data_IF_088041762072
#
_entry.id   IF_088041762072
#
_cell.length_a   1.000
_cell.length_b   1.000
_cell.length_c   1.000
_cell.angle_alpha   90.00
_cell.angle_beta   90.00
_cell.angle_gamma   90.00
#
_symmetry.space_group_name_H-M   'P 1'
#
loop_
_entity.id
_entity.type
_entity.pdbx_description
1 polymer ?
#
# COMPACT_ATOMS: atom_id res chain seq x y z
N UNK A 1 -28.80 -13.50 -19.50
CA UNK A 1 -27.64 -12.35 -19.90
C UNK A 1 -27.05 -11.92 -18.85
N UNK A 2 -25.90 -12.96 -18.00
CA UNK A 2 -25.37 -12.37 -17.13
C UNK A 2 -24.12 -11.77 -17.86
N UNK A 3 -24.14 -10.41 -16.90
CA UNK A 3 -23.71 -9.52 -17.16
C UNK A 3 -22.00 -10.10 -16.50
N UNK A 4 -21.24 -9.93 -17.13
CA UNK A 4 -19.81 -10.08 -15.91
C UNK A 4 -19.41 -9.00 -15.26
N UNK A 5 -19.89 -9.06 -14.45
CA UNK A 5 -19.02 -8.17 -13.29
C UNK A 5 -18.10 -8.37 -14.06
N UNK A 6 -17.17 -7.20 -13.81
CA UNK A 6 -15.70 -7.60 -14.29
C UNK A 6 -15.11 -7.77 -12.72
N UNK A 7 -14.25 -9.09 -12.42
CA UNK A 7 -14.05 -9.61 -11.11
C UNK A 7 -12.93 -8.75 -10.50
N UNK A 8 -13.07 -8.39 -9.25
CA UNK A 8 -12.82 -6.66 -8.38
C UNK A 8 -11.50 -7.72 -8.04
N UNK A 9 -10.09 -7.16 -8.64
CA UNK A 9 -9.03 -7.90 -8.39
C UNK A 9 -8.23 -6.87 -7.51
N UNK A 10 -8.56 -5.96 -6.76
CA UNK A 10 -8.47 -5.91 -5.32
C UNK A 10 -9.28 -6.66 -4.46
N UNK A 11 -8.69 -7.22 -3.42
CA UNK A 11 -9.98 -7.75 -2.18
C UNK A 11 -8.51 -7.66 -0.71
N UNK A 12 -7.20 -7.85 -1.10
CA UNK A 12 -6.60 -6.93 0.03
C UNK A 12 -5.69 -6.41 -0.50
N UNK A 13 -5.33 -5.09 0.62
CA UNK A 13 -4.25 -3.84 0.99
C UNK A 13 -3.68 -3.88 1.95
N UNK A 14 -2.04 -3.80 1.26
CA UNK A 14 -1.23 -3.76 2.26
C UNK A 14 -0.71 -2.40 2.62
N UNK A 15 -0.66 -1.49 3.81
CA UNK A 15 0.10 -0.86 4.22
C UNK A 15 1.17 -0.68 5.13
N UNK A 16 2.48 -0.43 4.51
CA UNK A 16 3.65 -0.73 4.93
C UNK A 16 4.08 0.81 5.55
N UNK A 17 4.26 1.27 7.13
CA UNK A 17 4.83 2.06 7.69
C UNK A 17 6.11 1.55 7.62
N UNK A 18 6.80 0.37 7.49
CA UNK A 18 8.28 0.18 8.11
C UNK A 18 8.45 0.04 9.63
N UNK A 19 9.27 -0.41 10.14
CA UNK A 19 9.39 -1.27 11.44
C UNK A 19 9.17 -0.31 12.51
N UNK A 20 9.56 0.82 12.73
CA UNK A 20 9.39 2.50 13.35
C UNK A 20 8.07 2.85 12.77
N UNK A 21 7.19 2.23 11.48
CA UNK A 21 5.69 2.97 11.43
C UNK A 21 6.66 4.28 10.88
N UNK A 22 4.66 4.52 10.46
CA UNK A 22 5.28 5.83 9.25
C UNK A 22 3.93 6.67 9.83
N UNK A 23 3.90 7.68 10.72
CA UNK A 23 2.31 8.34 10.44
C UNK A 23 2.01 9.05 9.36
N UNK A 24 2.28 8.97 8.08
CA UNK A 24 1.49 9.42 6.97
C UNK A 24 1.01 8.31 6.56
N UNK A 25 1.61 6.87 6.56
CA UNK A 25 0.94 5.84 6.00
C UNK A 25 0.01 5.63 6.97
N UNK A 26 0.32 5.63 8.25
CA UNK A 26 -0.98 5.11 9.43
C UNK A 26 -2.48 6.25 9.00
N UNK A 27 -1.84 7.29 8.88
CA UNK A 27 -3.11 8.14 8.79
C UNK A 27 -3.55 8.15 7.18
N UNK A 28 -3.02 7.63 6.31
CA UNK A 28 -3.89 7.44 4.84
C UNK A 28 -4.56 5.90 4.77
N UNK A 29 -4.20 5.26 5.73
CA UNK A 29 -4.83 3.99 5.77
C UNK A 29 -6.27 4.30 6.63
N UNK A 30 -6.28 4.49 7.92
CA UNK A 30 -7.46 5.17 8.65
C UNK A 30 -7.88 5.90 8.04
N UNK A 31 -7.63 7.17 6.87
CA UNK A 31 -8.59 7.70 6.30
C UNK A 31 -9.40 7.24 5.36
N UNK A 32 -9.03 6.06 4.07
CA UNK A 32 -9.49 5.33 3.50
C UNK A 32 -10.09 4.00 4.07
N UNK A 33 -10.06 3.72 5.45
CA UNK A 33 -10.81 2.35 5.90
C UNK A 33 -11.96 2.30 5.90
N UNK A 34 -12.99 3.52 5.63
CA UNK A 34 -14.06 2.67 6.02
C UNK A 34 -14.72 2.78 4.76
N UNK A 35 -14.28 3.20 3.89
CA UNK A 35 -14.07 3.06 1.73
C UNK A 35 -13.62 2.05 1.65
N UNK A 36 -12.73 1.77 2.19
CA UNK A 36 -12.34 -0.12 1.80
C UNK A 36 -12.92 -0.96 2.28
N UNK A 37 -13.74 -0.70 3.25
CA UNK A 37 -14.70 -1.63 4.17
C UNK A 37 -16.15 -1.78 3.26
N UNK A 38 -16.46 -0.72 2.66
CA UNK A 38 -17.88 -0.63 2.05
C UNK A 38 -17.54 -1.48 0.41
N UNK A 39 -16.15 -1.51 -0.30
CA UNK A 39 -15.97 -2.32 -0.87
C UNK A 39 -15.33 -3.69 -0.94
N UNK A 40 -15.40 -4.33 0.84
CA UNK A 40 -14.98 -5.81 0.66
C UNK A 40 -13.84 -5.84 0.59
N UNK A 41 -12.78 -4.81 1.07
CA UNK A 41 -11.08 -4.98 0.90
C UNK A 41 -10.69 -5.00 2.18
N UNK A 42 -10.08 -6.32 2.59
CA UNK A 42 -9.12 -6.70 3.49
C UNK A 42 -8.05 -5.55 3.66
N UNK A 43 -7.93 -5.16 4.84
CA UNK A 43 -6.67 -4.38 4.98
C UNK A 43 -5.39 -4.83 6.42
N UNK A 44 -4.20 -4.73 5.69
CA UNK A 44 -3.30 -5.66 6.22
C UNK A 44 -2.51 -4.39 6.66
N UNK A 45 -2.06 -4.34 8.08
CA UNK A 45 -1.39 -2.91 8.70
C UNK A 45 0.16 -2.58 9.02
N UNK A 46 1.38 -2.42 8.49
CA UNK A 46 1.95 -2.13 9.50
C UNK A 46 2.29 -1.15 10.26
N UNK A 47 1.89 -0.77 10.98
CA UNK A 47 1.71 0.59 11.74
C UNK A 47 2.90 1.08 12.49
N UNK A 48 4.30 0.06 12.53
CA UNK A 48 5.10 -0.34 13.60
C UNK A 48 4.98 -0.21 15.05
N UNK A 49 5.88 -0.89 15.70
CA UNK A 49 6.06 -1.39 17.31
C UNK A 49 5.31 0.07 17.88
N UNK A 50 5.69 0.98 18.00
CA UNK A 50 5.42 2.18 18.83
C UNK A 50 3.99 2.48 18.44
N UNK A 51 3.35 2.11 17.52
CA UNK A 51 1.89 2.95 16.93
C UNK A 51 0.69 1.47 16.61
N UNK A 52 0.89 0.64 17.17
CA UNK A 52 0.48 -0.41 17.33
C UNK A 52 -0.98 -0.46 18.18
N UNK A 53 -1.27 -0.48 19.24
CA UNK A 53 -2.15 -0.09 19.76
C UNK A 53 -2.88 0.94 19.75
N UNK A 54 -2.31 2.14 19.34
CA UNK A 54 -3.21 3.53 19.29
C UNK A 54 -3.87 3.20 17.60
N UNK A 55 -2.94 2.50 16.66
CA UNK A 55 -3.59 1.98 14.92
C UNK A 55 -4.55 1.18 15.20
N UNK A 56 -4.64 0.12 16.31
CA UNK A 56 -5.71 -0.34 16.67
C UNK A 56 -7.13 -0.04 17.14
N UNK A 57 -6.66 0.39 18.27
CA UNK A 57 -7.73 1.62 18.69
C UNK A 57 -8.85 2.71 17.72
N UNK A 58 -7.64 3.16 16.65
CA UNK A 58 -8.36 4.08 15.92
C UNK A 58 -9.52 2.98 15.07
N UNK A 59 -8.97 1.87 14.44
CA UNK A 59 -9.73 0.85 13.70
C UNK A 59 -11.02 0.24 14.61
N UNK A 60 -10.63 0.08 15.92
CA UNK A 60 -11.96 -0.47 16.69
C UNK A 60 -12.73 0.78 16.86
N UNK A 61 -12.31 1.87 16.82
CA UNK A 61 -13.35 2.99 16.83
C UNK A 61 -14.44 3.29 15.63
N UNK A 62 -13.68 3.51 14.43
CA UNK A 62 -14.27 3.48 13.24
C UNK A 62 -14.96 1.92 12.62
N UNK A 63 -15.21 0.85 13.86
CA UNK A 63 -15.89 0.04 13.53
C UNK A 63 -15.21 -1.01 12.47
N UNK A 64 -14.16 -0.92 11.94
CA UNK A 64 -13.20 -1.85 10.83
C UNK A 64 -12.24 -2.52 11.41
N UNK A 65 -12.45 -4.19 10.83
CA UNK A 65 -11.33 -4.81 11.43
C UNK A 65 -10.44 -4.56 10.65
N UNK A 66 -9.14 -5.06 10.79
CA UNK A 66 -7.88 -5.01 10.04
C UNK A 66 -6.71 -5.71 10.81
N UNK A 67 -5.71 -5.79 10.07
CA UNK A 67 -4.57 -6.74 10.70
C UNK A 67 -3.50 -6.05 10.91
N UNK A 68 -3.53 -5.71 11.87
CA UNK A 68 -2.73 -4.47 12.39
C UNK A 68 -1.55 -5.37 13.37
N UNK A 69 0.03 -4.99 12.53
CA UNK A 69 0.88 -5.52 13.07
C UNK A 69 2.62 -4.10 13.25
N UNK A 70 3.42 -4.72 13.92
CA UNK A 70 4.89 -3.73 13.88
C UNK A 70 5.74 -4.12 12.54
N UNK A 71 6.45 -5.24 13.01
CA UNK A 71 7.24 -6.04 12.69
C UNK A 71 6.94 -7.98 12.68
N UNK A 72 7.35 -8.08 11.69
CA UNK A 72 7.16 -9.22 11.32
C UNK A 72 8.21 -10.13 10.23
N UNK A 73 8.60 -11.29 10.71
CA UNK A 73 9.75 -12.10 10.04
C UNK A 73 9.44 -12.47 8.84
N UNK A 74 8.04 -12.77 8.46
CA UNK A 74 7.79 -13.71 7.38
C UNK A 74 6.68 -12.47 6.76
N UNK A 75 7.33 -11.24 6.24
CA UNK A 75 7.25 -10.61 5.36
C UNK A 75 6.33 -10.88 3.56
N UNK A 76 7.57 -11.91 3.02
CA UNK A 76 6.85 -12.53 1.61
C UNK A 76 6.09 -13.14 1.83
N UNK A 77 4.98 -13.74 2.76
CA UNK A 77 3.74 -14.48 3.23
C UNK A 77 3.07 -13.49 3.07
N UNK A 78 3.15 -12.18 3.75
CA UNK A 78 2.22 -11.31 4.18
C UNK A 78 2.20 -10.67 2.86
N UNK A 79 3.14 -10.06 2.53
CA UNK A 79 3.29 -9.49 0.78
C UNK A 79 2.26 -10.12 -0.25
N UNK A 80 2.16 -11.85 0.04
CA UNK A 80 1.53 -12.49 -0.62
C UNK A 80 0.15 -12.70 -1.10
N UNK A 81 -0.43 -12.08 0.60
CA UNK A 81 -1.73 -12.09 0.21
C UNK A 81 -2.50 -10.87 -0.05
N UNK A 82 -1.93 -10.14 -0.60
CA UNK A 82 -2.26 -8.46 -0.72
C UNK A 82 -2.09 -7.98 -2.25
N UNK A 83 -3.01 -7.50 -2.81
CA UNK A 83 -3.23 -7.10 -4.64
C UNK A 83 -2.22 -6.22 -4.30
N UNK A 84 -2.26 -5.14 -3.51
CA UNK A 84 -1.59 -3.58 -4.22
C UNK A 84 -1.28 -3.32 -2.42
N UNK A 85 -0.03 -2.66 -2.55
CA UNK A 85 0.38 -2.01 -1.70
C UNK A 85 0.54 -0.54 -1.43
N UNK A 86 0.44 0.24 0.01
CA UNK A 86 0.75 1.66 0.63
C UNK A 86 1.83 1.60 1.22
N UNK A 87 3.01 2.21 0.62
CA UNK A 87 4.27 1.96 1.33
C UNK A 87 5.33 3.35 1.65
N UNK A 88 6.23 3.30 2.17
CA UNK A 88 7.04 4.48 1.82
C UNK A 88 8.39 3.60 1.02
N UNK A 89 9.55 4.62 0.60
CA UNK A 89 10.14 3.93 -0.77
C UNK A 89 11.71 3.93 0.30
N UNK A 90 12.25 3.73 1.31
CA UNK A 90 13.07 3.26 1.69
C UNK A 90 14.08 1.69 0.54
N UNK A 91 14.97 1.88 0.65
CA UNK A 91 15.42 0.91 -0.76
C UNK A 91 15.05 -0.12 -0.42
N UNK A 92 15.34 -1.16 0.86
CA UNK A 92 14.49 -2.60 1.23
C UNK A 92 13.44 -3.04 1.23
N UNK A 93 12.17 -1.95 1.42
CA UNK A 93 11.00 -1.73 1.48
C UNK A 93 10.48 -1.98 -0.10
N UNK A 94 10.90 -0.94 -1.32
CA UNK A 94 11.14 -1.07 -2.81
C UNK A 94 11.42 -2.22 -2.91
N UNK A 95 12.34 -2.69 -2.63
CA UNK A 95 13.43 -4.25 -2.98
C UNK A 95 12.15 -5.28 -3.01
N UNK A 96 11.79 -5.49 -1.14
CA UNK A 96 11.09 -6.55 -1.23
C UNK A 96 9.55 -6.73 -1.68
N UNK A 97 8.62 -5.50 -2.36
CA UNK A 97 7.74 -5.29 -3.03
C UNK A 97 7.69 -5.76 -4.25
N UNK A 98 8.94 -4.94 -4.79
CA UNK A 98 9.03 -5.42 -6.20
C UNK A 98 9.39 -6.88 -6.90
N UNK A 99 10.70 -7.40 -5.93
CA UNK A 99 10.49 -8.89 -5.52
C UNK A 99 9.76 -9.80 -5.35
N UNK A 100 8.35 -9.55 -4.65
CA UNK A 100 6.96 -10.26 -4.50
C UNK A 100 6.02 -9.36 -5.86
N UNK A 101 6.50 -9.16 -7.03
CA UNK A 101 5.53 -8.86 -8.15
C UNK A 101 4.31 -8.00 -7.42
N UNK A 102 4.58 -6.96 -6.33
CA UNK A 102 3.37 -6.55 -5.60
C UNK A 102 3.16 -4.82 -6.20
N UNK A 103 1.90 -4.64 -6.96
CA UNK A 103 2.13 -3.00 -7.50
C UNK A 103 2.00 -2.32 -5.96
N UNK A 104 2.43 -1.16 -6.17
CA UNK A 104 2.75 -0.40 -4.80
C UNK A 104 2.66 1.26 -5.13
N UNK A 105 1.84 2.08 -4.55
CA UNK A 105 1.59 2.87 -4.26
C UNK A 105 2.67 4.02 -3.34
N UNK A 106 3.20 4.48 -3.95
CA UNK A 106 4.95 4.95 -2.94
C UNK A 106 4.16 6.26 -2.35
N UNK A 107 4.59 6.39 -0.92
CA UNK A 107 5.04 8.30 -0.42
C UNK A 107 6.33 8.19 0.11
N UNK A 108 6.79 8.50 -0.24
CA UNK A 108 8.15 9.18 0.11
C UNK A 108 8.52 9.99 1.23
N UNK A 109 9.15 9.20 1.53
CA UNK A 109 9.84 10.42 3.10
C UNK A 109 10.24 11.50 2.35
N UNK A 110 9.92 13.27 2.95
CA UNK A 110 10.38 14.16 2.11
C UNK A 110 11.62 14.67 2.83
N UNK A 111 11.96 14.06 3.95
CA UNK A 111 13.13 14.31 4.68
C UNK A 111 14.60 13.63 4.27
N UNK A 112 14.44 12.69 3.20
CA UNK A 112 15.18 11.50 3.35
C UNK A 112 16.70 12.62 2.39
N UNK A 113 17.93 11.73 2.94
CA UNK A 113 19.12 12.53 2.36
C UNK A 113 18.58 12.54 1.00
N UNK A 114 18.89 13.78 -0.04
CA UNK A 114 18.79 13.94 -1.57
C UNK A 114 17.51 13.27 -1.90
N UNK A 115 16.41 13.58 -1.51
CA UNK A 115 15.10 13.29 -1.83
C UNK A 115 15.51 11.83 -2.51
N UNK A 116 16.47 10.65 -1.98
CA UNK A 116 16.60 9.20 -2.39
C UNK A 116 15.31 8.51 -2.39
N UNK A 117 14.51 8.90 -1.64
CA UNK A 117 13.48 7.81 -1.34
C UNK A 117 12.30 8.26 -2.86
N UNK A 118 12.27 9.35 -2.92
CA UNK A 118 11.53 9.77 -3.92
C UNK A 118 12.16 9.31 -5.45
N UNK A 119 13.34 9.15 -5.75
CA UNK A 119 14.16 8.62 -6.77
C UNK A 119 14.24 7.15 -6.80
N UNK A 120 13.97 6.32 -5.95
CA UNK A 120 13.60 5.29 -5.72
C UNK A 120 12.45 5.01 -6.28
N UNK A 121 11.33 5.88 -5.44
CA UNK A 121 10.26 4.81 -6.07
C UNK A 121 9.90 5.60 -7.30
N UNK A 122 10.61 6.85 -7.89
CA UNK A 122 10.37 7.29 -9.59
C UNK A 122 11.00 6.35 -10.50
N UNK A 123 11.97 5.87 -9.80
CA UNK A 123 12.48 4.71 -10.92
C UNK A 123 11.52 3.50 -11.20
N UNK A 124 10.71 3.17 -10.60
CA UNK A 124 9.75 1.84 -10.23
C UNK A 124 8.65 2.28 -11.36
N UNK A 125 8.07 3.94 -11.14
CA UNK A 125 7.32 4.38 -11.51
C UNK A 125 7.14 4.73 -13.78
N UNK A 126 8.55 5.47 -13.19
CA UNK A 126 9.29 5.59 -14.97
C UNK A 126 9.21 4.36 -15.95
N UNK A 127 8.91 3.26 -15.29
CA UNK A 127 8.90 2.12 -15.54
C UNK A 127 7.69 1.44 -15.78
N UNK A 128 6.51 1.89 -15.43
CA UNK A 128 5.17 1.74 -15.08
C UNK A 128 4.92 0.77 -13.99
N UNK A 129 6.01 0.24 -12.98
CA UNK A 129 5.65 -1.06 -11.96
C UNK A 129 5.20 -0.16 -11.39
N UNK A 130 4.95 0.97 -10.97
CA UNK A 130 4.45 1.68 -9.28
C UNK A 130 3.56 2.36 -9.62
N UNK A 131 3.15 3.20 -8.95
CA UNK A 131 2.54 4.97 -8.36
C UNK A 131 3.22 5.30 -7.19
N UNK A 132 3.09 7.20 -7.28
CA UNK A 132 4.04 7.65 -6.55
C UNK A 132 3.40 8.87 -5.92
N UNK A 133 3.03 9.15 -4.69
CA UNK A 133 2.70 10.56 -4.17
C UNK A 133 3.74 11.27 -3.39
N UNK A 134 3.99 12.77 -3.50
CA UNK A 134 4.82 13.29 -2.35
C UNK A 134 4.21 13.53 -1.07
N UNK A 135 4.19 13.34 -0.19
CA UNK A 135 3.70 13.09 1.51
C UNK A 135 2.79 14.69 1.53
N UNK A 136 3.11 15.74 1.21
CA UNK A 136 2.64 16.69 1.67
C UNK A 136 1.24 16.82 -0.07
N UNK A 137 1.47 16.26 -0.58
CA UNK A 137 0.27 16.21 -2.18
C UNK A 137 -0.06 14.77 -2.12
N UNK A 138 -0.60 14.14 -1.32
CA UNK A 138 -1.48 12.63 -1.34
C UNK A 138 -2.79 13.16 -1.47
N UNK A 139 -3.29 12.44 -2.24
CA UNK A 139 -4.34 12.98 -2.49
C UNK A 139 -5.49 11.20 -2.73
N UNK A 140 -6.47 11.27 -1.64
CA UNK A 140 -7.33 10.42 -1.42
C UNK A 140 -8.16 9.78 -2.18
N UNK A 141 -8.77 10.24 -3.14
CA UNK A 141 -9.38 10.29 -3.71
C UNK A 141 -9.06 9.64 -5.07
N UNK A 142 -7.89 9.78 -5.62
CA UNK A 142 -6.74 9.33 -6.81
C UNK A 142 -6.17 8.20 -5.98
N UNK A 143 -6.02 7.99 -4.64
CA UNK A 143 -5.93 6.58 -4.18
C UNK A 143 -6.92 5.37 -4.56
N UNK A 144 -8.07 6.16 -4.11
CA UNK A 144 -9.45 5.41 -4.16
C UNK A 144 -9.67 5.23 -5.69
N UNK A 145 -9.30 5.80 -6.51
CA UNK A 145 -9.19 5.60 -8.23
C UNK A 145 -7.76 4.81 -8.67
N UNK A 146 -6.86 4.62 -7.93
CA UNK A 146 -6.21 3.68 -8.52
C UNK A 146 -6.48 2.25 -7.81
N UNK A 147 -6.56 2.09 -6.61
CA UNK A 147 -7.02 0.75 -6.53
C UNK A 147 -8.37 0.02 -6.53
N UNK A 148 -9.43 0.83 -7.50
CA UNK A 148 -10.08 0.69 -8.56
C UNK A 148 -9.92 -0.10 -9.38
N UNK A 149 -8.75 0.71 -10.40
CA UNK A 149 -8.50 0.81 -11.23
C UNK A 149 -7.71 -0.65 -11.83
N UNK A 150 -8.91 -1.78 -11.68
CA UNK A 150 -8.21 -3.24 -12.27
C UNK A 150 -7.21 -3.32 -13.28
N UNK A 151 -7.65 -2.98 -14.69
CA UNK A 151 -7.33 -2.58 -15.46
C UNK A 151 -5.52 -2.24 -15.67
N UNK A 152 -4.82 -1.23 -14.89
CA UNK A 152 -4.20 -0.87 -14.16
C UNK A 152 -3.04 -1.75 -14.07
N UNK A 153 -3.73 -1.66 -12.88
CA UNK A 153 -2.73 -3.02 -11.55
C UNK A 153 -2.78 -4.54 -12.11
N UNK A 154 -3.33 -4.78 -13.38
CA UNK A 154 -3.45 -5.98 -13.83
C UNK A 154 -1.72 -5.85 -14.89
N UNK A 155 -1.76 -4.32 -15.72
CA UNK A 155 -0.57 -3.99 -16.21
C UNK A 155 0.64 -4.21 -15.72
N UNK A 156 0.72 -3.50 -14.23
CA UNK A 156 1.61 -2.99 -13.88
C UNK A 156 2.39 -4.61 -12.92
N UNK A 157 1.06 -5.41 -12.71
CA UNK A 157 1.35 -7.10 -12.55
C UNK A 157 2.23 -8.04 -13.39
N UNK A 158 1.54 -7.50 -15.34
CA UNK A 158 2.34 -8.41 -15.79
C UNK A 158 4.05 -8.00 -16.03
N UNK A 159 3.68 -6.35 -16.17
CA UNK A 159 5.63 -6.25 -16.07
C UNK A 159 6.19 -6.54 -15.22
N UNK A 160 5.81 -6.57 -13.92
CA UNK A 160 6.79 -7.22 -13.09
C UNK A 160 7.39 -8.76 -13.25
N UNK A 161 6.52 -9.76 -13.94
CA UNK A 161 6.51 -11.03 -14.52
C UNK A 161 7.30 -11.00 -15.74
N UNK A 162 7.67 -9.74 -16.46
CA UNK A 162 8.63 -9.93 -17.19
C UNK A 162 10.07 -9.45 -16.81
N UNK A 163 10.09 -8.41 -16.07
CA UNK A 163 11.70 -8.56 -15.73
C UNK A 163 12.28 -9.99 -14.78
#
# INVERSE_FOLDING_TARGET
MKWLEQEKIVKTILFLGGSQGSLSINNIALSIASWLKEEDIKIIHQAGEKNIEKVKASYKEIGIEADVFGFANNMPQIMSQADIAVARSGASTLWELSANNLPTIFVPYPYAAGDHQFYNAKFLVDQDLAFIFRENKVDLEEIKRIIKDNKNLEIKKQVFKKK
#
